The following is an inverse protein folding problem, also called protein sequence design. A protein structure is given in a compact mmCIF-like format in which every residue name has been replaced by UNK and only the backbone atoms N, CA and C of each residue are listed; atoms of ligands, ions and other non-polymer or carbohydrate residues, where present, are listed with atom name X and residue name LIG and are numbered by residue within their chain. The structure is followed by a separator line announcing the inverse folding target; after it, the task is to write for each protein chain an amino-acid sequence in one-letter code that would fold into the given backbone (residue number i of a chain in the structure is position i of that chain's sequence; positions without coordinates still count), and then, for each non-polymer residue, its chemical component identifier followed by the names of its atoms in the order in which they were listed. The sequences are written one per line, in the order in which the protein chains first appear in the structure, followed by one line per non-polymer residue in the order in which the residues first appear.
data_IF_469851678204
#
_entry.id   IF_469851678204
#
_cell.length_a   1.000
_cell.length_b   1.000
_cell.length_c   1.000
_cell.angle_alpha   90.00
_cell.angle_beta   90.00
_cell.angle_gamma   90.00
#
_symmetry.space_group_name_H-M   'P 1'
#
loop_
_entity.id
_entity.type
_entity.pdbx_description
1 polymer ?
#
# COMPACT_ATOMS: atom_id res chain seq x y z
N UNK A 1 -6.80 36.59 -31.45
CA UNK A 1 -7.31 36.27 -29.71
C UNK A 1 -7.96 34.70 -30.05
N UNK A 2 -8.69 34.23 -31.27
CA UNK A 2 -8.91 32.59 -31.46
C UNK A 2 -7.54 31.50 -31.03
N UNK A 3 -6.50 31.67 -31.59
CA UNK A 3 -5.05 30.89 -31.62
C UNK A 3 -4.52 30.55 -29.78
N UNK A 4 -4.79 31.72 -29.24
CA UNK A 4 -4.46 31.35 -27.55
C UNK A 4 -5.44 30.66 -27.18
N UNK A 5 -6.62 30.69 -27.36
CA UNK A 5 -7.42 29.97 -26.87
C UNK A 5 -7.46 28.09 -27.23
N UNK A 6 -7.00 28.06 -28.40
CA UNK A 6 -6.66 26.66 -29.04
C UNK A 6 -5.48 25.89 -28.09
N UNK A 7 -4.72 27.07 -27.82
CA UNK A 7 -3.52 26.41 -27.22
C UNK A 7 -3.44 26.08 -25.79
N UNK A 8 -4.34 26.80 -25.00
CA UNK A 8 -4.81 26.40 -23.55
C UNK A 8 -5.64 25.04 -24.04
N UNK A 9 -6.22 24.98 -24.50
CA UNK A 9 -7.33 23.63 -24.88
C UNK A 9 -6.69 22.71 -24.77
N UNK A 10 -5.59 22.47 -25.89
CA UNK A 10 -4.57 21.63 -26.22
C UNK A 10 -3.62 21.29 -25.00
N UNK A 11 -3.35 21.85 -24.18
CA UNK A 11 -2.45 22.02 -22.77
C UNK A 11 -3.28 21.72 -21.83
N UNK A 12 -4.52 22.07 -21.80
CA UNK A 12 -5.77 21.44 -20.95
C UNK A 12 -5.80 19.53 -21.04
N UNK A 13 -6.13 19.65 -22.38
CA UNK A 13 -6.08 18.09 -22.60
C UNK A 13 -5.00 17.07 -22.52
N UNK A 14 -3.70 17.79 -22.75
CA UNK A 14 -2.03 16.87 -22.43
C UNK A 14 -2.52 16.56 -21.01
N UNK A 15 -2.61 17.43 -20.07
CA UNK A 15 -2.45 17.25 -18.81
C UNK A 15 -3.18 16.51 -18.65
N UNK A 16 -4.67 16.69 -18.72
CA UNK A 16 -5.43 15.21 -18.53
C UNK A 16 -5.20 14.02 -18.91
N UNK A 17 -4.66 14.21 -20.03
CA UNK A 17 -4.50 12.71 -20.78
C UNK A 17 -3.19 12.10 -19.42
N UNK A 18 -2.17 13.12 -19.55
CA UNK A 18 -1.22 12.63 -18.39
C UNK A 18 -1.54 12.30 -17.16
N UNK A 19 -2.59 12.73 -16.45
CA UNK A 19 -2.94 12.16 -15.22
C UNK A 19 -3.79 10.97 -15.17
N UNK A 20 -4.16 10.75 -16.54
CA UNK A 20 -5.21 9.74 -16.44
C UNK A 20 -4.07 7.90 -17.21
N UNK A 21 -3.19 8.28 -17.77
CA UNK A 21 -2.11 7.73 -18.01
C UNK A 21 -1.45 7.04 -16.99
N UNK A 22 -1.06 8.21 -16.02
CA UNK A 22 -0.43 7.68 -14.40
C UNK A 22 -1.28 7.40 -13.59
N UNK A 23 -2.89 7.47 -13.59
CA UNK A 23 -3.39 6.35 -12.93
C UNK A 23 -3.78 5.82 -13.28
N UNK A 24 -3.51 5.08 -14.74
CA UNK A 24 -3.97 3.91 -15.54
C UNK A 24 -3.16 3.08 -15.04
N UNK A 25 -1.39 3.69 -15.11
CA UNK A 25 -0.01 2.77 -14.92
C UNK A 25 -0.31 2.63 -13.41
N UNK A 26 -1.38 3.44 -12.10
CA UNK A 26 -0.93 3.41 -11.24
C UNK A 26 -1.66 2.23 -10.48
N UNK A 27 -3.34 1.85 -11.43
CA UNK A 27 -4.21 0.79 -10.96
C UNK A 27 -3.38 -0.64 -11.56
N UNK A 28 -2.64 -0.72 -13.09
CA UNK A 28 -1.85 -1.40 -13.43
C UNK A 28 -0.86 -1.81 -12.45
N UNK A 29 -0.45 -1.04 -12.11
CA UNK A 29 0.51 -1.48 -11.15
C UNK A 29 -0.11 -2.39 -9.84
N UNK A 30 -0.61 -2.10 -9.55
CA UNK A 30 -1.64 -2.26 -8.33
C UNK A 30 -2.06 -3.63 -8.94
N UNK A 31 -3.03 -3.47 -9.92
CA UNK A 31 -3.32 -5.05 -10.72
C UNK A 31 -2.02 -5.93 -10.75
N UNK A 32 -0.60 -5.29 -10.71
CA UNK A 32 0.12 -6.22 -10.96
C UNK A 32 1.07 -6.21 -9.64
N UNK A 33 0.65 -6.03 -8.90
CA UNK A 33 0.94 -6.62 -7.42
C UNK A 33 1.00 -8.33 -7.36
N UNK A 34 2.01 -8.76 -7.90
CA UNK A 34 1.73 -10.51 -8.63
C UNK A 34 1.73 -11.64 -7.04
N UNK A 35 1.48 -11.48 -6.25
CA UNK A 35 0.26 -11.86 -5.27
C UNK A 35 0.42 -11.46 -3.50
N UNK A 36 -1.01 -10.15 -3.52
CA UNK A 36 -1.22 -9.40 -2.12
C UNK A 36 -1.67 -10.59 -1.59
N UNK A 37 -1.56 -11.11 0.27
CA UNK A 37 -1.67 -11.87 0.76
C UNK A 37 -2.80 -10.42 1.68
N UNK A 38 -3.73 -11.25 1.95
CA UNK A 38 -4.24 -10.13 3.25
C UNK A 38 -5.40 -11.04 4.19
N UNK A 39 -5.01 -10.67 5.44
CA UNK A 39 -5.84 -11.13 6.77
C UNK A 39 -6.96 -9.85 7.48
N UNK A 40 -7.77 -10.39 7.80
CA UNK A 40 -8.58 -9.52 8.61
C UNK A 40 -8.41 -9.64 10.14
N UNK A 41 -8.66 -8.74 11.16
CA UNK A 41 -8.08 -8.68 12.34
C UNK A 41 -9.64 -9.18 13.14
N UNK A 42 -9.34 -10.40 14.01
CA UNK A 42 -10.74 -10.96 14.88
C UNK A 42 -11.69 -10.24 14.92
N UNK A 43 -11.14 -8.79 15.61
CA UNK A 43 -12.53 -7.68 15.92
C UNK A 43 -12.95 -7.66 14.56
N UNK A 44 -12.39 -7.46 13.32
CA UNK A 44 -13.29 -6.52 12.26
C UNK A 44 -12.57 -5.48 11.97
N UNK A 45 -11.80 -4.71 13.31
CA UNK A 45 -11.58 -3.33 12.87
C UNK A 45 -10.79 -2.94 11.78
N UNK A 46 -9.44 -3.67 11.86
CA UNK A 46 -8.62 -3.76 11.06
C UNK A 46 -7.96 -5.02 9.58
N UNK A 47 -7.58 -4.14 8.61
CA UNK A 47 -7.68 -5.16 7.48
C UNK A 47 -5.77 -4.99 7.11
N UNK A 48 -5.15 -6.18 7.86
CA UNK A 48 -3.89 -6.15 6.87
C UNK A 48 -3.81 -6.46 5.75
N UNK A 49 -2.52 -6.09 4.65
CA UNK A 49 -2.56 -7.13 3.47
C UNK A 49 -0.92 -6.28 3.38
N UNK A 50 -0.24 -7.36 2.51
CA UNK A 50 1.31 -8.03 2.08
C UNK A 50 1.32 -7.93 1.06
N UNK A 51 2.39 -6.84 -0.02
CA UNK A 51 2.07 -7.21 -1.31
C UNK A 51 3.80 -7.53 -1.55
N UNK A 52 4.06 -8.11 -2.40
CA UNK A 52 5.16 -8.14 -3.08
C UNK A 52 5.69 -6.86 -4.04
N UNK A 53 6.45 -6.25 -3.63
CA UNK A 53 7.37 -4.93 -4.77
C UNK A 53 8.04 -5.29 -5.50
N UNK A 54 9.29 -6.19 -4.98
CA UNK A 54 10.52 -6.68 -5.84
C UNK A 54 10.91 -7.89 -5.54
N UNK A 55 11.85 -8.71 -6.16
CA UNK A 55 12.45 -9.73 -6.14
C UNK A 55 14.02 -9.43 -6.48
N UNK A 56 14.79 -10.34 -5.41
CA UNK A 56 15.82 -10.12 -5.81
C UNK A 56 17.00 -11.66 -5.29
N UNK A 57 17.32 -11.93 -6.43
CA UNK A 57 17.56 -13.32 -6.09
C UNK A 57 16.54 -14.35 -5.10
N UNK A 58 16.83 -14.96 -4.23
CA UNK A 58 16.07 -15.58 -3.01
C UNK A 58 15.45 -14.29 -1.75
N UNK A 59 15.81 -13.06 -2.20
CA UNK A 59 15.06 -11.80 -1.28
C UNK A 59 13.82 -11.69 -2.10
N UNK A 60 12.74 -11.44 -1.03
CA UNK A 60 11.45 -11.02 -2.05
C UNK A 60 11.09 -9.62 -1.04
N UNK A 61 10.92 -8.39 -2.09
CA UNK A 61 10.87 -7.14 -1.06
C UNK A 61 9.48 -7.27 -0.35
N UNK A 62 8.83 -7.14 0.37
CA UNK A 62 7.34 -6.37 0.75
C UNK A 62 6.90 -5.73 1.46
N UNK A 63 6.03 -4.57 0.74
CA UNK A 63 5.32 -3.77 1.79
C UNK A 63 4.02 -4.50 2.39
N UNK A 64 3.44 -4.20 3.95
CA UNK A 64 2.92 -4.35 4.91
C UNK A 64 2.32 -2.90 5.11
N UNK A 65 0.66 -3.42 4.68
CA UNK A 65 0.40 -2.47 4.89
C UNK A 65 -1.64 -2.26 5.79
N UNK A 66 -1.38 -1.91 6.59
CA UNK A 66 -2.57 -1.59 7.73
C UNK A 66 -4.09 -0.73 7.51
N UNK A 67 -5.45 -1.20 6.81
CA UNK A 67 -6.25 -0.90 6.35
C UNK A 67 -6.86 -0.82 8.21
N UNK A 68 -7.90 0.82 8.07
CA UNK A 68 -9.30 0.07 9.06
C UNK A 68 -10.11 -0.46 8.02
N UNK A 69 -10.93 -1.14 8.28
CA UNK A 69 -11.90 -1.85 7.68
C UNK A 69 -12.93 -1.73 7.01
N UNK A 70 -13.15 -0.43 7.97
CA UNK A 70 -14.88 0.19 8.10
C UNK A 70 -14.75 1.08 6.76
N UNK A 71 -13.54 1.88 6.78
CA UNK A 71 -13.25 2.89 5.81
C UNK A 71 -12.39 2.93 4.70
N UNK A 72 -11.52 1.23 4.84
CA UNK A 72 -10.58 1.31 3.45
C UNK A 72 -9.20 1.88 3.51
N UNK A 73 -9.33 3.30 5.12
CA UNK A 73 -8.45 4.27 5.00
C UNK A 73 -7.07 3.56 5.50
N UNK A 74 -6.25 3.77 4.71
CA UNK A 74 -4.23 3.56 5.35
C UNK A 74 -3.92 3.81 6.53
N UNK A 75 -3.56 3.02 7.70
CA UNK A 75 -3.30 3.53 8.79
C UNK A 75 -2.19 3.48 8.92
N UNK A 76 -1.53 2.26 8.75
CA UNK A 76 -0.08 2.54 8.82
C UNK A 76 0.74 1.58 7.73
N UNK A 77 1.84 1.78 7.27
CA UNK A 77 2.76 1.18 6.14
C UNK A 77 3.98 0.49 6.83
N UNK A 78 4.34 -0.53 6.02
CA UNK A 78 5.70 -1.23 6.69
C UNK A 78 6.26 -1.74 5.47
N UNK A 79 7.21 -1.54 5.51
CA UNK A 79 8.72 -1.89 4.17
C UNK A 79 9.81 -3.26 5.33
N UNK A 80 9.56 -4.56 4.66
CA UNK A 80 10.44 -5.62 4.89
C UNK A 80 10.81 -6.07 3.84
N UNK A 81 11.98 -7.14 4.11
CA UNK A 81 12.27 -8.36 2.69
C UNK A 81 12.34 -9.55 3.65
N UNK A 82 11.92 -10.34 3.13
CA UNK A 82 11.88 -11.65 3.66
C UNK A 82 11.52 -13.07 2.49
N UNK A 83 12.56 -13.81 3.16
CA UNK A 83 13.18 -15.33 2.02
C UNK A 83 11.99 -16.10 1.86
N UNK A 84 10.87 -16.69 3.21
CA UNK A 84 10.41 -18.03 3.03
C UNK A 84 8.96 -17.34 3.16
N UNK A 85 7.94 -15.72 2.64
CA UNK A 85 6.84 -15.41 2.78
C UNK A 85 6.90 -13.78 3.47
N UNK A 86 5.52 -13.61 3.27
CA UNK A 86 5.06 -12.29 4.20
C UNK A 86 3.83 -12.39 4.49
N UNK A 87 3.20 -12.86 4.81
CA UNK A 87 1.85 -13.73 5.42
C UNK A 87 1.63 -12.76 6.73
N UNK A 88 0.82 -11.54 6.51
CA UNK A 88 0.18 -10.89 7.46
C UNK A 88 -0.12 -11.62 8.66
N UNK A 89 0.02 -11.39 9.73
CA UNK A 89 -0.79 -12.48 11.07
C UNK A 89 -0.95 -11.81 12.04
N UNK A 90 -2.41 -11.48 12.61
CA UNK A 90 -2.69 -10.52 13.61
C UNK A 90 -2.36 -11.40 15.23
N UNK A 91 -1.94 -10.47 15.78
CA UNK A 91 -1.58 -11.07 17.44
C UNK A 91 -2.92 -11.69 17.91
N UNK A 92 -3.22 -12.70 18.97
CA UNK A 92 -4.24 -12.74 19.95
C UNK A 92 -5.36 -12.01 19.99
N UNK A 93 -4.93 -10.60 20.64
CA UNK A 93 -5.69 -9.98 21.02
C UNK A 93 -5.60 -8.58 20.06
N UNK A 94 -5.47 -8.59 18.62
CA UNK A 94 -5.41 -7.56 17.68
C UNK A 94 -4.42 -6.46 18.22
N UNK A 95 -3.05 -6.61 19.08
CA UNK A 95 -2.33 -5.52 19.70
C UNK A 95 -1.36 -5.17 18.29
N UNK A 96 -1.32 -5.68 17.46
CA UNK A 96 -0.04 -5.65 16.56
C UNK A 96 -0.23 -6.41 15.34
N UNK A 97 0.22 -6.77 14.01
CA UNK A 97 0.29 -7.19 12.93
C UNK A 97 1.66 -7.91 12.74
N UNK A 98 2.04 -8.88 12.77
CA UNK A 98 2.95 -9.37 12.45
C UNK A 98 3.28 -9.55 11.25
N UNK A 99 4.16 -8.91 10.20
CA UNK A 99 4.23 -9.54 9.11
C UNK A 99 5.51 -10.24 8.87
N UNK A 100 5.27 -11.49 8.85
CA UNK A 100 6.53 -12.84 9.33
C UNK A 100 6.67 -13.50 8.10
N UNK A 101 7.83 -14.38 7.16
CA UNK A 101 8.29 -14.90 6.14
C UNK A 101 9.59 -15.41 6.14
N UNK A 102 9.95 -15.76 7.55
CA UNK A 102 11.08 -16.97 8.10
C UNK A 102 12.45 -15.80 7.46
N UNK A 103 12.10 -14.33 7.82
CA UNK A 103 13.91 -13.52 7.08
C UNK A 103 13.51 -12.42 8.03
N UNK A 104 13.66 -11.15 7.96
CA UNK A 104 13.15 -9.69 8.31
C UNK A 104 11.67 -9.50 8.72
N UNK A 105 11.19 -9.19 9.75
CA UNK A 105 9.93 -9.28 9.85
C UNK A 105 9.04 -7.73 10.64
N UNK A 106 8.05 -7.65 9.31
CA UNK A 106 7.66 -6.00 9.90
C UNK A 106 6.54 -6.33 10.62
N UNK A 107 6.66 -5.62 11.86
CA UNK A 107 5.77 -5.45 12.64
C UNK A 107 4.62 -3.86 12.86
N UNK A 108 3.52 -3.70 13.00
CA UNK A 108 2.85 -2.40 13.33
C UNK A 108 1.90 -2.73 14.60
N UNK A 109 2.41 -2.11 15.46
CA UNK A 109 1.33 -1.89 16.94
C UNK A 109 0.27 -1.22 16.29
N UNK A 110 -1.01 -1.89 17.12
CA UNK A 110 -2.56 -1.57 16.79
C UNK A 110 -3.17 -1.09 18.29
N UNK A 111 -3.69 -0.22 18.56
CA UNK A 111 -3.79 1.22 17.35
C UNK A 111 -2.61 1.70 17.03
N UNK A 112 -2.19 1.69 15.67
CA UNK A 112 -0.79 2.65 15.30
C UNK A 112 -0.97 4.40 15.99
N UNK A 113 0.35 4.05 16.84
CA UNK A 113 0.87 5.54 17.33
C UNK A 113 0.32 6.73 16.62
N UNK A 114 0.12 8.04 17.40
CA UNK A 114 -0.02 8.90 16.61
C UNK A 114 0.81 9.77 15.42
N UNK A 115 2.09 8.87 15.35
CA UNK A 115 3.00 9.36 14.71
C UNK A 115 2.71 8.75 13.60
N UNK A 116 2.46 7.24 13.62
CA UNK A 116 2.46 6.41 12.40
C UNK A 116 1.26 6.61 11.52
N UNK A 117 0.20 7.41 12.24
CA UNK A 117 -0.73 7.91 11.32
C UNK A 117 -0.65 9.18 10.81
N UNK A 118 0.42 10.04 11.22
CA UNK A 118 0.93 11.22 10.67
C UNK A 118 1.69 10.68 9.55
N UNK A 119 2.68 10.25 9.36
CA UNK A 119 3.41 9.46 8.30
C UNK A 119 2.54 8.87 6.95
N UNK A 120 1.70 8.06 7.84
CA UNK A 120 0.83 7.36 6.53
C UNK A 120 -0.40 8.44 5.97
N UNK A 121 -0.30 9.91 6.38
CA UNK A 121 -1.32 10.88 5.78
C UNK A 121 -0.02 11.79 4.91
N UNK A 122 1.20 11.76 4.93
CA UNK A 122 2.39 12.36 4.40
C UNK A 122 2.32 12.10 3.54
N UNK A 123 2.79 11.99 2.02
CA UNK A 123 3.05 11.03 0.87
C UNK A 123 4.24 11.54 0.98
#
# INVERSE_FOLDING_TARGET
MRKFRRFGVIVLSFTIALVLIDYGCEARRRAKAGECMDTTSHNGLYRAQACITSVSGNVVFFVGRLYEARTGKLVAETTFDSMDGGVPDFMPDDHAVLFDGGGDSGLIDVPPSLLDRLRAKIP
#
